data_IF_802197734203
#
_entry.id   IF_802197734203
#
_cell.length_a   1.000
_cell.length_b   1.000
_cell.length_c   1.000
_cell.angle_alpha   90.00
_cell.angle_beta   90.00
_cell.angle_gamma   90.00
#
_symmetry.space_group_name_H-M   'P 1'
#
loop_
_entity.id
_entity.type
_entity.pdbx_description
1 polymer ?
#
# COMPACT_ATOMS: atom_id res chain seq x y z
N UNK A 1 -3.21 -18.56 6.01
CA UNK A 1 -1.87 -18.70 5.34
C UNK A 1 -1.29 -17.38 5.69
N UNK A 2 -0.08 -17.29 5.68
CA UNK A 2 1.03 -15.93 5.80
C UNK A 2 1.60 -15.67 4.31
N UNK A 3 1.18 -14.61 3.70
CA UNK A 3 1.84 -14.42 2.46
C UNK A 3 3.06 -13.55 2.54
N UNK A 4 3.81 -13.42 1.35
CA UNK A 4 5.20 -12.86 1.43
C UNK A 4 5.37 -11.66 0.30
N UNK A 5 5.20 -10.84 0.37
CA UNK A 5 4.91 -9.84 -0.61
C UNK A 5 6.33 -9.27 -0.98
N UNK A 6 7.15 -9.14 -2.21
CA UNK A 6 8.39 -8.01 -2.30
C UNK A 6 7.57 -6.62 -3.03
N UNK A 7 8.23 -5.95 -1.90
CA UNK A 7 8.03 -4.28 -2.37
C UNK A 7 9.44 -3.83 -3.05
N UNK A 8 9.29 -3.43 -4.19
CA UNK A 8 9.86 -2.73 -5.20
C UNK A 8 9.83 -1.13 -5.89
N UNK A 9 10.37 -0.78 -6.28
CA UNK A 9 10.31 0.34 -7.41
C UNK A 9 10.15 -0.37 -8.61
N UNK A 10 9.43 0.20 -9.68
CA UNK A 10 9.33 -0.14 -11.16
C UNK A 10 10.45 0.95 -11.64
N UNK A 11 11.27 0.30 -12.38
CA UNK A 11 12.59 0.28 -13.00
C UNK A 11 11.37 0.28 -14.39
N UNK A 12 11.69 1.40 -15.08
CA UNK A 12 11.33 0.92 -16.98
C UNK A 12 12.42 0.39 -17.71
N UNK A 13 11.54 -0.88 -18.15
CA UNK A 13 12.05 -1.78 -18.85
C UNK A 13 11.99 -3.10 -18.01
N UNK A 14 12.23 -3.02 -16.93
CA UNK A 14 12.19 -3.97 -15.75
C UNK A 14 11.26 -4.98 -15.57
N UNK A 15 9.89 -4.47 -15.67
CA UNK A 15 8.66 -5.18 -15.01
C UNK A 15 8.61 -6.43 -14.95
N UNK A 16 8.64 -7.00 -16.75
CA UNK A 16 8.42 -8.25 -16.96
C UNK A 16 9.52 -9.24 -16.46
N UNK A 17 10.77 -8.50 -16.34
CA UNK A 17 11.93 -9.73 -15.33
C UNK A 17 11.81 -9.79 -14.24
N UNK A 18 11.35 -8.60 -13.53
CA UNK A 18 11.44 -8.59 -11.92
C UNK A 18 9.86 -9.44 -11.53
N UNK A 19 9.05 -8.87 -12.20
CA UNK A 19 7.32 -9.91 -11.98
C UNK A 19 7.80 -11.67 -11.88
N UNK A 20 8.84 -11.68 -13.48
CA UNK A 20 8.82 -13.78 -13.16
C UNK A 20 9.56 -13.91 -12.48
N UNK A 21 10.69 -13.42 -11.89
CA UNK A 21 11.55 -13.63 -10.90
C UNK A 21 11.13 -13.28 -9.35
N UNK A 22 10.06 -12.65 -9.05
CA UNK A 22 9.37 -12.67 -7.78
C UNK A 22 8.60 -13.87 -7.66
N UNK A 23 7.65 -14.50 -8.61
CA UNK A 23 6.97 -15.58 -9.29
C UNK A 23 7.94 -16.67 -8.80
N UNK A 24 8.77 -16.83 -9.34
CA UNK A 24 10.00 -18.00 -9.72
C UNK A 24 10.91 -18.35 -7.94
N UNK A 25 10.91 -17.47 -7.70
CA UNK A 25 11.35 -17.15 -5.85
C UNK A 25 10.51 -17.40 -5.39
N UNK A 26 9.12 -17.55 -5.48
CA UNK A 26 7.66 -17.97 -4.62
C UNK A 26 7.17 -16.70 -3.86
N UNK A 27 7.26 -15.79 -4.23
CA UNK A 27 6.57 -14.60 -3.41
C UNK A 27 4.80 -15.28 -4.00
N UNK A 28 4.33 -14.17 -3.44
CA UNK A 28 3.04 -14.42 -3.26
C UNK A 28 2.50 -13.15 -3.98
N UNK A 29 3.17 -12.38 -3.80
CA UNK A 29 2.81 -11.12 -4.84
C UNK A 29 4.32 -9.77 -4.92
N UNK A 30 3.69 -8.78 -5.83
CA UNK A 30 4.83 -7.83 -5.64
C UNK A 30 3.91 -6.29 -5.69
N UNK A 31 4.54 -5.34 -5.26
CA UNK A 31 3.94 -4.13 -4.91
C UNK A 31 5.45 -3.15 -5.70
N UNK A 32 4.97 -2.63 -6.43
CA UNK A 32 5.49 -1.20 -7.31
C UNK A 32 5.28 0.27 -6.22
N UNK A 33 6.01 0.88 -5.93
CA UNK A 33 5.73 2.47 -5.39
C UNK A 33 5.49 3.43 -6.08
N UNK A 34 4.01 3.80 -6.16
CA UNK A 34 3.94 5.32 -7.25
C UNK A 34 4.83 6.81 -6.65
N UNK A 35 5.82 6.71 -7.17
CA UNK A 35 6.83 7.76 -6.80
C UNK A 35 7.48 8.49 -8.14
N UNK A 36 6.66 9.48 -8.58
CA UNK A 36 6.81 9.89 -10.17
C UNK A 36 8.52 10.11 -10.58
N UNK A 37 9.09 10.91 -9.20
CA UNK A 37 10.21 11.35 -9.39
C UNK A 37 11.06 10.48 -9.27
N UNK A 38 10.84 9.33 -8.65
CA UNK A 38 12.05 8.23 -8.21
C UNK A 38 11.85 7.35 -8.99
N UNK A 39 10.65 6.82 -9.34
CA UNK A 39 10.46 5.71 -10.17
C UNK A 39 9.31 5.73 -11.45
N UNK A 40 9.60 4.77 -12.34
CA UNK A 40 8.62 5.03 -13.43
C UNK A 40 7.08 4.59 -13.02
N UNK A 41 6.47 4.89 -14.00
CA UNK A 41 4.76 4.42 -13.32
C UNK A 41 4.46 3.22 -12.89
N UNK A 42 3.93 2.62 -12.10
CA UNK A 42 3.59 1.15 -11.61
C UNK A 42 2.35 0.78 -11.86
N UNK A 43 1.60 1.38 -12.35
CA UNK A 43 0.38 0.85 -12.83
C UNK A 43 0.66 0.11 -14.71
N UNK A 44 1.43 1.33 -15.20
CA UNK A 44 2.12 0.41 -16.52
C UNK A 44 3.18 -0.71 -16.18
N UNK A 45 4.07 -0.34 -15.18
CA UNK A 45 4.58 -1.58 -14.87
C UNK A 45 4.06 -3.06 -14.38
N UNK A 46 2.62 -3.07 -13.33
CA UNK A 46 2.15 -3.76 -12.95
C UNK A 46 1.32 -4.47 -14.14
N UNK A 47 0.76 -3.75 -15.34
CA UNK A 47 0.26 -4.51 -16.48
C UNK A 47 1.21 -5.45 -16.90
N UNK A 48 2.53 -5.14 -17.26
CA UNK A 48 3.57 -5.66 -17.82
C UNK A 48 3.73 -6.76 -17.46
N UNK A 49 3.76 -6.77 -15.79
CA UNK A 49 4.30 -7.78 -15.46
C UNK A 49 2.98 -9.29 -15.04
N UNK A 50 1.59 -8.57 -15.35
CA UNK A 50 0.47 -9.08 -15.27
C UNK A 50 0.38 -10.55 -16.16
N UNK A 51 0.80 -9.68 -17.56
CA UNK A 51 1.19 -10.76 -19.04
C UNK A 51 2.23 -11.41 -18.56
N UNK A 52 2.97 -11.38 -18.16
CA UNK A 52 4.62 -12.05 -17.71
C UNK A 52 4.42 -12.78 -16.27
N UNK A 53 3.46 -13.49 -15.78
CA UNK A 53 3.11 -14.28 -14.60
C UNK A 53 1.75 -14.47 -14.41
N UNK A 54 1.42 -15.51 -13.55
CA UNK A 54 0.50 -16.47 -13.60
C UNK A 54 -0.14 -16.23 -12.25
N UNK A 55 0.61 -16.50 -11.50
CA UNK A 55 -0.02 -16.58 -9.66
C UNK A 55 0.14 -15.18 -8.99
N UNK A 56 1.17 -14.64 -9.50
CA UNK A 56 1.69 -13.27 -8.43
C UNK A 56 0.91 -11.91 -8.89
N UNK A 57 0.33 -12.05 -6.80
CA UNK A 57 -0.32 -10.68 -6.79
C UNK A 57 0.21 -9.49 -7.41
N UNK A 58 -0.22 -8.29 -7.68
CA UNK A 58 0.31 -6.99 -8.09
C UNK A 58 -0.68 -6.05 -7.42
N UNK A 59 0.11 -5.22 -7.16
CA UNK A 59 0.00 -4.22 -5.92
C UNK A 59 0.53 -2.86 -6.45
N UNK A 60 -0.08 -1.48 -6.16
CA UNK A 60 0.71 -0.98 -6.15
C UNK A 60 0.50 -0.17 -4.95
N UNK A 61 1.74 0.30 -3.97
CA UNK A 61 1.87 0.20 -2.80
C UNK A 61 2.89 1.45 -2.44
N UNK A 62 2.84 2.38 -2.77
CA UNK A 62 1.07 2.86 -2.05
C UNK A 62 0.92 4.17 -3.71
N UNK A 63 -0.10 4.49 -3.97
CA UNK A 63 -0.20 5.47 -4.65
C UNK A 63 -0.98 6.66 -3.64
N UNK A 64 -1.60 7.96 -4.12
CA UNK A 64 -1.93 8.44 -2.66
C UNK A 64 -3.04 9.55 -3.39
N UNK A 65 -3.71 10.56 -2.62
CA UNK A 65 -5.24 11.33 -3.16
C UNK A 65 -4.56 12.31 -3.95
N UNK A 66 -3.11 13.28 -3.70
CA UNK A 66 -2.99 14.53 -4.50
C UNK A 66 -2.53 14.10 -5.91
N UNK A 67 -1.98 13.16 -6.02
CA UNK A 67 -1.38 12.88 -7.19
C UNK A 67 -2.06 12.55 -8.59
N UNK A 68 -3.19 11.94 -8.30
CA UNK A 68 -3.94 11.55 -9.11
C UNK A 68 -5.47 11.21 -8.59
N UNK A 69 -6.37 11.48 -9.80
CA UNK A 69 -7.86 11.51 -9.52
C UNK A 69 -8.47 10.18 -8.98
N UNK A 70 -9.63 10.24 -8.34
CA UNK A 70 -10.07 8.72 -7.86
C UNK A 70 -10.25 7.65 -8.68
N UNK A 71 -11.34 8.54 -10.07
CA UNK A 71 -11.66 8.27 -11.16
C UNK A 71 -10.72 7.22 -12.11
N UNK A 72 -9.44 8.15 -12.42
CA UNK A 72 -7.69 7.54 -12.74
C UNK A 72 -7.65 6.77 -12.18
N UNK A 73 -7.37 6.75 -10.83
CA UNK A 73 -6.40 5.65 -10.19
C UNK A 73 -7.50 3.98 -10.29
N UNK A 74 -8.76 4.53 -9.89
CA UNK A 74 -9.84 3.52 -10.30
C UNK A 74 -9.58 2.64 -11.70
N UNK A 75 -9.55 3.52 -12.99
CA UNK A 75 -9.21 2.60 -14.00
C UNK A 75 -7.91 2.22 -14.35
N UNK A 76 -6.99 2.78 -14.08
CA UNK A 76 -5.52 2.13 -14.01
C UNK A 76 -5.75 0.64 -13.15
N UNK A 77 -6.18 0.72 -12.01
CA UNK A 77 -6.29 -0.37 -10.89
C UNK A 77 -7.30 -1.82 -11.46
N UNK A 78 -8.57 -1.12 -12.14
CA UNK A 78 -9.00 -2.17 -12.52
C UNK A 78 -8.32 -2.69 -14.17
N UNK A 79 -7.76 -1.78 -14.85
CA UNK A 79 -6.76 -2.39 -15.87
C UNK A 79 -5.72 -3.44 -15.56
N UNK A 80 -5.35 -3.41 -14.50
CA UNK A 80 -4.24 -4.45 -14.36
C UNK A 80 -5.31 -5.76 -13.55
N UNK A 81 -6.36 -5.16 -12.75
CA UNK A 81 -7.01 -6.32 -12.31
C UNK A 81 -7.67 -6.98 -13.53
N UNK A 82 -8.04 -6.73 -14.75
CA UNK A 82 -8.63 -7.20 -15.78
C UNK A 82 -7.57 -8.05 -16.42
N UNK A 83 -6.20 -7.45 -16.94
CA UNK A 83 -4.82 -7.85 -17.62
C UNK A 83 -4.68 -9.28 -16.82
N UNK A 84 -4.72 -8.94 -15.13
CA UNK A 84 -3.84 -10.33 -14.24
C UNK A 84 -4.96 -11.36 -13.98
N UNK A 85 -6.85 -11.02 -14.75
CA UNK A 85 -7.31 -12.09 -14.11
C UNK A 85 -7.50 -11.79 -12.61
N UNK A 86 -7.67 -11.28 -12.40
CA UNK A 86 -8.37 -10.61 -10.50
C UNK A 86 -7.16 -10.41 -10.09
N UNK A 87 -5.98 -10.33 -10.09
CA UNK A 87 -5.10 -10.64 -9.22
C UNK A 87 -4.08 -9.01 -8.65
N UNK A 88 -4.79 -7.97 -9.05
CA UNK A 88 -4.65 -6.76 -8.44
C UNK A 88 -5.33 -6.40 -7.32
N UNK A 89 -4.26 -5.50 -6.45
CA UNK A 89 -4.34 -4.73 -5.08
C UNK A 89 -4.30 -3.80 -5.41
N UNK A 90 -5.28 -2.50 -4.69
CA UNK A 90 -4.96 -0.67 -4.43
C UNK A 90 -4.33 -0.58 -3.28
N UNK A 91 -3.06 -0.63 -2.91
CA UNK A 91 -2.56 0.77 -2.14
C UNK A 91 -2.76 1.85 -1.85
N UNK A 92 -3.52 2.45 -0.73
CA UNK A 92 -3.40 3.62 -0.97
C UNK A 92 -2.95 4.23 0.48
N UNK A 93 -2.31 5.57 0.20
CA UNK A 93 -1.58 6.24 2.11
C UNK A 93 -2.13 7.72 1.75
N UNK A 94 -1.27 8.32 2.29
CA UNK A 94 -1.73 9.89 2.49
C UNK A 94 -0.41 10.50 1.23
N UNK A 95 0.37 9.76 0.85
CA UNK A 95 1.52 10.64 0.39
C UNK A 95 2.41 10.77 1.36
N UNK A 96 3.87 10.86 1.28
CA UNK A 96 5.18 11.39 1.66
C UNK A 96 6.02 11.66 1.29
N UNK A 97 6.90 10.60 0.84
CA UNK A 97 8.10 10.73 0.17
C UNK A 97 7.48 11.27 -1.10
N UNK A 98 6.67 10.58 -1.95
CA UNK A 98 6.77 10.81 -3.20
C UNK A 98 6.17 12.54 -3.46
N UNK A 99 5.15 13.43 -2.11
CA UNK A 99 4.78 14.31 -2.63
C UNK A 99 6.07 15.23 -1.97
N UNK A 100 6.70 15.04 -1.45
CA UNK A 100 8.33 15.87 -0.99
C UNK A 100 8.75 15.95 -2.36
N UNK A 101 9.23 15.19 -3.33
CA UNK A 101 9.75 15.30 -4.48
C UNK A 101 9.00 15.98 -5.34
N UNK A 102 7.71 16.41 -5.38
CA UNK A 102 6.93 17.14 -6.37
C UNK A 102 6.35 18.62 -5.61
N UNK A 103 7.03 19.19 -4.16
CA UNK A 103 6.79 20.39 -3.38
C UNK A 103 5.54 19.86 -2.75
N UNK A 104 4.54 19.10 -2.38
CA UNK A 104 3.31 19.12 -1.93
C UNK A 104 3.38 18.35 -0.58
N UNK A 105 2.73 18.48 -0.12
CA UNK A 105 2.58 17.66 1.41
C UNK A 105 1.28 16.50 1.53
N UNK A 106 1.70 15.68 2.90
CA UNK A 106 0.85 14.77 2.57
C UNK A 106 -0.75 15.43 2.99
N UNK A 107 -1.86 14.08 2.24
CA UNK A 107 -3.30 14.70 2.47
C UNK A 107 -3.19 14.29 3.76
N UNK A 108 -4.72 15.20 4.14
CA UNK A 108 -5.08 14.93 5.61
C UNK A 108 -5.79 13.25 5.59
N UNK A 109 -5.70 13.05 6.57
CA UNK A 109 -6.65 11.32 6.73
C UNK A 109 -8.57 11.59 6.20
N UNK A 110 -8.95 12.71 6.43
CA UNK A 110 -10.42 12.99 5.95
C UNK A 110 -10.50 13.32 4.32
N UNK A 111 -9.12 13.74 3.67
CA UNK A 111 -9.38 13.36 2.15
C UNK A 111 -8.77 12.41 1.69
N UNK A 112 -7.69 11.51 2.52
CA UNK A 112 -7.79 9.94 2.35
C UNK A 112 -8.52 8.90 2.29
N UNK A 113 -9.55 9.36 3.51
CA UNK A 113 -11.17 8.80 3.53
C UNK A 113 -11.60 8.56 2.42
N UNK A 114 -12.17 10.24 1.88
CA UNK A 114 -13.17 10.83 0.95
C UNK A 114 -12.71 10.06 -0.27
N UNK A 115 -11.48 10.17 -0.60
CA UNK A 115 -10.70 9.68 -2.12
C UNK A 115 -10.43 7.69 -1.68
N UNK A 116 -10.60 6.85 -0.47
CA UNK A 116 -10.69 5.76 -0.45
C UNK A 116 -12.33 5.67 -0.87
N UNK A 117 -13.29 6.34 -0.43
CA UNK A 117 -14.83 6.23 -0.51
C UNK A 117 -15.18 6.36 -2.23
N UNK A 118 -14.85 7.25 -2.95
CA UNK A 118 -14.68 7.50 -4.51
C UNK A 118 -14.32 6.23 -5.23
N UNK A 119 -12.93 6.32 -4.87
CA UNK A 119 -12.08 5.03 -5.33
C UNK A 119 -12.89 3.83 -5.65
N UNK A 120 -13.23 3.17 -4.59
CA UNK A 120 -14.19 2.12 -3.96
C UNK A 120 -15.09 1.91 -4.74
N UNK A 121 -16.39 2.92 -4.73
CA UNK A 121 -17.64 3.28 -5.35
C UNK A 121 -17.55 3.12 -7.40
N UNK A 122 -16.14 3.65 -7.71
CA UNK A 122 -15.94 3.42 -9.10
C UNK A 122 -15.52 2.31 -9.16
N UNK A 123 -14.60 1.48 -8.60
CA UNK A 123 -14.38 0.10 -8.48
C UNK A 123 -15.71 -0.86 -8.44
N UNK A 124 -16.66 -0.54 -8.11
CA UNK A 124 -18.45 -1.09 -7.90
C UNK A 124 -18.66 -0.66 -9.21
N UNK A 125 -18.59 -0.10 -9.95
CA UNK A 125 -19.33 0.70 -10.82
C UNK A 125 -20.58 1.15 -10.60
N UNK A 126 -20.54 1.86 -8.84
CA UNK A 126 -21.04 3.28 -8.54
C UNK A 126 -21.07 4.34 -9.02
N UNK A 127 -21.97 5.05 -8.94
CA UNK A 127 -22.51 6.40 -9.48
C UNK A 127 -21.51 7.20 -8.38
N UNK A 128 -20.59 7.96 -8.43
CA UNK A 128 -19.73 9.37 -7.84
C UNK A 128 -20.31 10.64 -8.49
N UNK A 129 -20.98 11.36 -7.20
CA UNK A 129 -21.14 12.88 -7.51
C UNK A 129 -19.70 13.04 -7.23
N UNK A 130 -19.11 13.91 -8.32
CA UNK A 130 -18.07 15.08 -8.24
C UNK A 130 -18.49 16.87 -8.91
N UNK A 131 -18.65 17.05 -7.36
CA UNK A 131 -19.25 18.61 -7.59
C UNK A 131 -20.57 18.90 -7.84
N UNK A 132 -21.50 17.69 -7.71
CA UNK A 132 -22.80 18.45 -8.33
C UNK A 132 -22.77 16.98 -9.75
N UNK A 133 -21.98 16.80 -10.35
CA UNK A 133 -21.66 16.20 -11.83
C UNK A 133 -21.38 14.46 -11.51
N UNK A 134 -22.68 13.56 -12.01
CA UNK A 134 -22.74 12.30 -12.10
C UNK A 134 -21.35 11.57 -12.77
N UNK A 135 -20.74 10.97 -11.71
CA UNK A 135 -19.25 10.43 -12.69
C UNK A 135 -19.55 8.76 -12.71
N UNK A 136 -18.93 7.73 -13.70
CA UNK A 136 -19.09 6.49 -13.74
C UNK A 136 -18.44 6.03 -14.15
N UNK A 137 -17.77 4.64 -13.93
CA UNK A 137 -16.98 3.68 -14.87
C UNK A 137 -17.62 2.50 -14.92
N UNK A 138 -18.39 2.64 -15.87
CA UNK A 138 -19.31 1.08 -16.34
C UNK A 138 -18.40 0.22 -16.85
N UNK A 139 -17.37 0.61 -17.33
CA UNK A 139 -16.82 -0.90 -18.28
C UNK A 139 -16.02 -1.83 -17.20
N UNK A 140 -15.89 -1.51 -16.13
CA UNK A 140 -15.43 -2.09 -14.83
C UNK A 140 -16.32 -3.46 -14.60
N UNK A 141 -17.85 -3.64 -14.59
CA UNK A 141 -18.80 -4.39 -14.79
C UNK A 141 -18.96 -4.82 -15.52
N UNK A 142 -18.20 -4.83 -16.60
CA UNK A 142 -18.23 -5.63 -17.91
C UNK A 142 -16.60 -6.75 -17.97
N UNK A 143 -15.63 -6.61 -16.97
CA UNK A 143 -14.65 -7.22 -16.98
C UNK A 143 -15.02 -8.13 -16.52
N UNK A 144 -16.36 -8.92 -15.47
CA UNK A 144 -16.76 -10.19 -14.81
C UNK A 144 -15.49 -10.41 -13.85
N UNK A 145 -15.27 -9.71 -13.30
CA UNK A 145 -13.27 -9.52 -12.01
C UNK A 145 -14.22 -8.88 -11.16
N UNK A 146 -13.77 -9.84 -9.81
CA UNK A 146 -13.67 -9.39 -8.56
C UNK A 146 -13.59 -7.66 -8.34
N UNK A 147 -13.93 -7.41 -7.75
CA UNK A 147 -14.07 -5.76 -7.28
C UNK A 147 -12.40 -6.03 -6.65
N UNK A 148 -11.24 -5.01 -7.02
CA UNK A 148 -9.85 -4.61 -6.80
C UNK A 148 -10.17 -4.77 -5.20
N UNK A 149 -9.43 -5.05 -4.61
CA UNK A 149 -9.48 -5.22 -2.43
C UNK A 149 -8.39 -3.77 -2.81
N UNK A 150 -9.02 -3.35 -1.52
CA UNK A 150 -8.25 -1.40 -1.25
C UNK A 150 -7.13 -2.30 -0.24
N UNK A 151 -5.99 -1.88 0.00
CA UNK A 151 -5.56 -1.65 1.15
C UNK A 151 -4.44 -0.38 1.57
N UNK A 152 -4.71 -0.62 2.70
CA UNK A 152 -4.45 0.95 3.32
C UNK A 152 -3.31 0.60 4.24
N UNK A 153 -2.22 1.72 3.88
CA UNK A 153 -1.18 1.28 4.38
C UNK A 153 -1.21 2.70 5.54
N UNK A 154 -0.71 2.21 6.83
CA UNK A 154 -1.11 3.04 7.94
C UNK A 154 0.34 3.12 9.24
N UNK A 155 0.56 4.15 9.54
CA UNK A 155 1.72 4.46 10.34
C UNK A 155 0.88 4.71 11.82
N UNK A 156 -0.10 5.76 11.87
CA UNK A 156 -0.22 6.44 12.97
C UNK A 156 -1.75 6.08 13.20
N UNK A 157 -2.25 6.16 14.43
CA UNK A 157 -3.84 5.21 15.02
C UNK A 157 -4.81 6.29 14.03
N UNK A 158 -5.02 6.78 13.50
CA UNK A 158 -6.30 7.63 12.38
C UNK A 158 -6.10 6.35 11.36
N UNK A 159 -5.18 6.82 10.67
CA UNK A 159 -4.82 5.80 9.54
C UNK A 159 -5.17 4.23 10.11
N UNK A 160 -4.68 3.72 11.19
CA UNK A 160 -4.79 3.12 11.03
C UNK A 160 -6.81 2.42 11.89
N UNK A 161 -7.29 3.32 12.25
CA UNK A 161 -8.50 3.17 12.38
C UNK A 161 -9.41 3.56 10.83
N UNK A 162 -8.59 4.24 10.30
CA UNK A 162 -9.36 4.23 8.45
C UNK A 162 -9.68 3.19 7.76
N UNK A 163 -8.28 2.66 7.82
CA UNK A 163 -7.92 1.10 7.26
C UNK A 163 -8.92 -0.04 7.88
N UNK A 164 -9.40 -0.10 9.36
CA UNK A 164 -10.02 -0.61 9.73
C UNK A 164 -11.14 -0.98 9.86
N UNK A 165 -11.93 -0.01 9.14
CA UNK A 165 -13.37 0.56 9.10
C UNK A 165 -13.60 0.13 7.45
N UNK A 166 -12.50 0.68 6.63
CA UNK A 166 -13.20 0.87 4.79
C UNK A 166 -12.20 -0.32 4.12
N UNK A 167 -11.59 -1.06 4.72
CA UNK A 167 -10.85 -1.52 3.34
C UNK A 167 -10.69 -3.02 4.00
N UNK A 168 -10.53 -3.93 2.79
CA UNK A 168 -10.18 -5.44 2.80
C UNK A 168 -8.57 -5.49 2.95
N UNK A 169 -7.84 -4.74 3.15
CA UNK A 169 -5.99 -5.32 3.72
C UNK A 169 -6.07 -3.77 4.52
N UNK A 170 -4.91 -4.32 5.17
CA UNK A 170 -4.27 -3.23 6.21
C UNK A 170 -3.04 -3.21 6.05
N UNK A 171 -1.80 -2.27 5.61
CA UNK A 171 -0.70 -2.73 5.90
C UNK A 171 0.12 -1.95 6.75
N UNK A 172 0.26 -2.27 8.02
CA UNK A 172 1.13 -1.61 9.01
C UNK A 172 2.84 -1.64 8.51
N UNK A 173 3.05 -0.14 9.02
CA UNK A 173 4.18 0.56 8.62
C UNK A 173 4.86 1.11 10.07
N UNK A 174 5.46 0.66 10.68
CA UNK A 174 5.97 0.88 12.16
C UNK A 174 7.11 -0.05 12.92
N UNK A 175 7.94 -0.53 11.81
CA UNK A 175 8.69 -1.25 11.75
C UNK A 175 8.96 -2.46 12.33
N UNK A 176 9.41 -3.28 12.55
CA UNK A 176 9.99 -4.61 13.28
C UNK A 176 9.83 -4.69 14.56
N UNK A 177 9.38 -3.86 15.62
CA UNK A 177 9.66 -3.87 17.00
C UNK A 177 8.13 -4.70 17.13
N UNK A 178 7.86 -5.55 18.36
CA UNK A 178 7.11 -6.48 18.48
C UNK A 178 6.18 -5.66 19.45
N UNK A 179 6.54 -4.80 19.84
CA UNK A 179 5.17 -3.83 20.93
C UNK A 179 4.96 -3.00 19.99
N UNK A 180 5.36 -2.33 18.96
CA UNK A 180 4.83 -1.62 17.78
C UNK A 180 3.89 -2.02 17.16
N UNK A 181 4.14 -3.34 16.81
CA UNK A 181 2.79 -4.41 15.61
C UNK A 181 2.02 -4.52 16.60
N UNK A 182 1.79 -5.12 17.78
CA UNK A 182 1.04 -4.86 19.25
C UNK A 182 0.31 -4.16 19.33
N UNK A 183 0.98 -2.72 19.44
CA UNK A 183 -0.54 -1.53 19.55
C UNK A 183 -0.55 -1.21 18.37
N UNK A 184 -0.44 -1.75 17.35
CA UNK A 184 -1.02 -1.05 15.69
C UNK A 184 -2.22 -2.15 15.90
N UNK A 185 -1.78 -3.80 15.90
CA UNK A 185 -2.97 -4.65 15.96
C UNK A 185 -3.99 -4.20 17.14
N UNK A 186 -3.99 -4.09 18.36
CA UNK A 186 -4.90 -3.65 19.66
C UNK A 186 -5.83 -2.41 18.49
N UNK A 187 -5.33 -1.55 18.39
CA UNK A 187 -5.95 -0.07 17.66
C UNK A 187 -6.98 -0.84 16.62
N UNK A 188 -6.54 -1.26 15.92
CA UNK A 188 -7.36 -2.20 14.47
C UNK A 188 -8.56 -3.20 15.09
N UNK A 189 -8.17 -3.88 16.28
CA UNK A 189 -8.87 -4.47 17.13
C UNK A 189 -10.11 -3.87 17.79
N UNK A 190 -9.62 -2.84 18.21
CA UNK A 190 -10.69 -2.16 19.03
C UNK A 190 -11.37 -1.37 17.96
N UNK A 191 -11.07 -0.73 17.09
CA UNK A 191 -12.15 -0.20 16.39
C UNK A 191 -12.64 -0.95 15.66
N UNK A 192 -12.58 -1.95 15.19
CA UNK A 192 -13.54 -3.10 14.45
C UNK A 192 -14.52 -3.65 15.57
N UNK A 193 -14.00 -3.85 16.66
CA UNK A 193 -15.26 -4.06 18.01
C UNK A 193 -15.93 -3.32 18.22
N UNK A 194 -15.76 -1.75 18.41
CA UNK A 194 -16.78 -0.69 18.59
C UNK A 194 -17.40 -0.32 17.19
N UNK A 195 -17.35 -1.08 15.87
CA UNK A 195 -17.78 -0.40 14.75
C UNK A 195 -18.64 -1.71 14.40
N UNK A 196 -18.65 -3.08 15.26
CA UNK A 196 -19.26 -4.20 15.27
C UNK A 196 -19.13 -4.79 13.30
N UNK A 197 -17.83 -4.75 13.04
CA UNK A 197 -17.78 -4.96 12.01
C UNK A 197 -17.00 -6.47 11.42
N UNK A 198 -17.99 -7.53 10.79
CA UNK A 198 -17.63 -8.30 10.75
C UNK A 198 -17.32 -9.13 9.60
N UNK A 199 -16.50 -7.72 8.31
CA UNK A 199 -16.47 -8.22 7.30
C UNK A 199 -14.68 -9.16 7.33
N UNK A 200 -14.09 -9.93 6.51
CA UNK A 200 -12.89 -10.51 6.36
C UNK A 200 -11.66 -9.02 6.49
N UNK A 201 -10.65 -8.99 7.20
CA UNK A 201 -9.65 -8.09 7.26
C UNK A 201 -8.74 -8.50 7.36
N UNK A 202 -7.65 -8.73 6.12
CA UNK A 202 -6.21 -8.93 5.75
C UNK A 202 -4.99 -7.87 6.31
N UNK A 203 -4.45 -8.48 7.52
CA UNK A 203 -3.46 -7.51 7.85
C UNK A 203 -2.14 -7.66 7.37
N UNK A 204 -1.22 -7.32 7.18
CA UNK A 204 0.04 -7.16 7.07
C UNK A 204 1.21 -6.39 7.21
N UNK A 205 2.29 -6.21 7.59
CA UNK A 205 3.62 -5.61 8.22
C UNK A 205 4.40 -5.46 6.73
N UNK A 206 5.00 -3.90 6.60
CA UNK A 206 5.91 -3.53 5.98
C UNK A 206 6.89 -4.06 6.62
N UNK A 207 8.15 -4.61 6.19
CA UNK A 207 9.42 -4.96 6.95
C UNK A 207 10.83 -4.88 5.75
N UNK A 208 11.77 -4.58 6.52
CA UNK A 208 13.02 -4.84 6.08
C UNK A 208 13.79 -5.56 6.46
N UNK A 209 13.90 -7.08 5.73
CA UNK A 209 14.44 -8.05 6.07
C UNK A 209 15.84 -8.33 5.08
N UNK A 210 16.69 -8.86 5.58
CA UNK A 210 18.06 -9.29 4.93
C UNK A 210 17.72 -10.94 5.47
N UNK A 211 18.07 -11.78 4.18
CA UNK A 211 18.48 -12.74 5.46
C UNK A 211 20.18 -13.38 4.92
N UNK A 212 21.15 -13.28 5.65
CA UNK A 212 22.51 -13.66 5.29
C UNK A 212 23.23 -14.98 6.80
N UNK A 213 23.52 -16.38 6.63
CA UNK A 213 24.30 -17.08 7.42
C UNK A 213 25.06 -16.47 8.21
N UNK A 214 25.52 -14.87 7.89
CA UNK A 214 26.51 -13.71 9.00
C UNK A 214 25.62 -12.80 9.21
N UNK A 215 25.46 -12.69 10.64
CA UNK A 215 24.43 -11.37 11.00
C UNK A 215 24.91 -10.37 10.61
N UNK A 216 26.59 -10.14 10.61
CA UNK A 216 26.80 -8.79 10.14
C UNK A 216 26.87 -8.00 9.07
N UNK A 217 27.33 -9.36 7.55
CA UNK A 217 26.50 -9.21 6.39
C UNK A 217 24.72 -9.06 6.49
N UNK A 218 23.91 -9.70 6.88
CA UNK A 218 22.86 -9.00 7.15
C UNK A 218 22.34 -7.87 7.26
N UNK A 219 22.89 -7.40 8.50
CA UNK A 219 22.90 -6.14 8.78
C UNK A 219 23.81 -4.74 8.03
N UNK A 220 24.38 -5.15 7.01
CA UNK A 220 25.47 -4.75 6.34
C UNK A 220 24.61 -4.04 4.99
N UNK A 221 23.79 -5.20 4.56
CA UNK A 221 22.52 -5.52 3.00
C UNK A 221 21.72 -4.47 4.14
N UNK A 222 20.92 -4.70 4.96
CA UNK A 222 19.88 -3.79 5.35
C UNK A 222 20.10 -2.68 5.52
N UNK A 223 20.84 -1.74 6.13
CA UNK A 223 21.44 -0.49 6.30
C UNK A 223 21.25 0.60 5.57
N UNK A 224 21.47 0.36 3.98
CA UNK A 224 20.52 1.21 3.06
C UNK A 224 18.98 1.26 2.82
N UNK A 225 18.11 0.22 3.53
CA UNK A 225 17.19 0.87 3.76
C UNK A 225 16.80 1.27 5.05
N UNK A 226 17.31 1.36 5.72
CA UNK A 226 16.90 1.80 7.19
C UNK A 226 16.47 3.53 6.96
N UNK A 227 17.34 4.10 6.55
CA UNK A 227 16.79 5.44 6.45
C UNK A 227 15.39 6.00 6.21
N UNK A 228 14.88 5.36 4.95
CA UNK A 228 13.61 5.65 4.66
C UNK A 228 12.19 5.12 5.73
N UNK A 229 12.89 3.86 6.26
CA UNK A 229 12.10 3.71 6.90
C UNK A 229 12.04 3.85 8.53
N UNK A 230 12.99 4.58 8.83
CA UNK A 230 13.56 5.20 10.19
C UNK A 230 12.47 6.39 10.05
N UNK A 231 12.58 7.23 8.94
CA UNK A 231 11.29 8.39 9.12
C UNK A 231 10.12 8.17 8.98
N UNK A 232 9.59 7.00 8.34
CA UNK A 232 8.31 6.40 8.45
C UNK A 232 8.03 6.13 9.81
N UNK A 233 8.77 5.73 10.93
CA UNK A 233 8.40 5.13 12.00
C UNK A 233 8.63 6.19 12.95
N UNK A 234 9.19 7.44 12.57
CA UNK A 234 9.37 8.59 13.02
C UNK A 234 8.03 9.71 12.75
N UNK A 235 7.26 9.57 12.23
CA UNK A 235 5.70 10.50 11.91
C UNK A 235 4.94 10.79 12.99
N UNK A 236 5.02 12.00 13.09
CA UNK A 236 3.95 12.89 13.88
C UNK A 236 2.65 12.05 13.92
N UNK A 237 2.37 11.50 15.19
CA UNK A 237 1.17 10.44 15.18
C UNK A 237 1.68 9.57 15.15
N UNK A 238 2.47 8.57 14.95
CA UNK A 238 2.88 7.59 15.23
C UNK A 238 3.49 8.07 16.52
N UNK A 239 2.79 7.67 17.30
CA UNK A 239 3.37 7.86 18.94
C UNK A 239 4.59 7.28 19.21
N UNK A 240 5.53 7.84 19.34
CA UNK A 240 6.79 7.48 20.24
C UNK A 240 6.57 7.30 21.26
N UNK A 241 4.84 6.47 21.63
CA UNK A 241 4.85 5.82 22.86
C UNK A 241 5.19 4.20 22.47
N UNK A 242 6.27 4.17 23.76
CA UNK A 242 7.01 2.52 23.55
C UNK A 242 8.31 2.79 22.66
N UNK A 243 8.78 4.08 22.25
CA UNK A 243 10.37 4.52 21.91
C UNK A 243 11.07 4.51 23.00
N UNK A 244 12.32 3.95 23.48
CA UNK A 244 13.66 4.39 24.35
C UNK A 244 13.89 6.07 23.95
N UNK A 245 14.49 6.65 24.83
CA UNK A 245 15.35 7.80 24.73
C UNK A 245 15.97 7.36 23.62
N UNK A 246 17.12 6.31 23.45
CA UNK A 246 17.95 5.75 22.93
C UNK A 246 17.53 5.48 21.24
N UNK A 247 16.53 5.14 20.77
CA UNK A 247 15.99 4.49 19.90
C UNK A 247 15.24 6.03 19.29
N UNK A 248 14.55 7.09 19.96
CA UNK A 248 14.09 8.64 19.15
C UNK A 248 15.63 9.16 18.66
N UNK A 249 16.64 9.03 19.57
CA UNK A 249 17.78 9.73 19.26
C UNK A 249 18.37 9.19 17.77
N UNK A 250 18.25 7.93 17.65
CA UNK A 250 18.72 7.12 16.29
C UNK A 250 17.81 7.86 15.36
N UNK A 251 16.68 8.13 15.40
CA UNK A 251 15.77 8.48 14.37
C UNK A 251 15.50 10.43 13.51
N UNK A 252 16.34 10.99 14.91
CA UNK A 252 16.29 12.14 14.82
C UNK A 252 17.92 12.33 14.21
#
# INVERSE_FOLDING_TARGET
>A
MLEVWLASVHVAGSAVAVGRRAETEGFDGISFGDTQNLAADPFAGLCLAATATERLGLMVGVTNPVTRLPAVVAAAIATVQAESGGRAVLGLGRGDSSLGHVGRVPASVEVTARFAEEVQAYLRSDVVDIDGYPSQIPWIAGTGQPKVPLDIAATGPRMLALGARSAERLTINVGALTDRLAWAIDIVRQVRQEAAQATPLSLGAYLVIAAHPEARVARDLARGSVAPYAHFSGMPGGDAAGLSEHDRAVID
#
